data_IF_095631807205
#
_entry.id   IF_095631807205
#
_cell.length_a   1.000
_cell.length_b   1.000
_cell.length_c   1.000
_cell.angle_alpha   90.00
_cell.angle_beta   90.00
_cell.angle_gamma   90.00
#
_symmetry.space_group_name_H-M   'P 1'
#
loop_
_entity.id
_entity.type
_entity.pdbx_description
1 polymer ?
#
# COMPACT_ATOMS: atom_id res chain seq x y z
N UNK A 1 26.94 -3.91 -8.21
CA UNK A 1 26.74 -5.05 -8.04
C UNK A 1 27.39 -5.59 -6.82
N UNK A 2 26.93 -6.33 -5.89
CA UNK A 2 27.41 -6.78 -4.95
C UNK A 2 27.54 -8.08 -5.61
N UNK A 3 28.81 -9.27 -4.81
CA UNK A 3 28.83 -10.23 -4.88
C UNK A 3 27.75 -10.96 -4.13
N UNK A 4 27.17 -12.29 -4.89
CA UNK A 4 26.20 -12.74 -4.19
C UNK A 4 25.77 -13.45 -2.88
N UNK A 5 27.40 -13.78 -2.47
CA UNK A 5 27.36 -13.80 -0.88
C UNK A 5 27.22 -12.56 0.11
N UNK A 6 27.72 -11.36 -0.43
CA UNK A 6 27.30 -10.41 0.39
C UNK A 6 26.22 -10.26 0.29
N UNK A 7 25.25 -10.15 -0.62
CA UNK A 7 23.90 -9.87 -0.46
C UNK A 7 23.25 -10.86 0.21
N UNK A 8 23.55 -12.29 0.18
CA UNK A 8 22.76 -12.82 0.88
C UNK A 8 22.92 -12.85 2.17
N UNK A 9 24.41 -12.56 3.13
CA UNK A 9 24.08 -12.17 3.96
C UNK A 9 24.19 -10.17 4.66
N UNK A 10 23.64 -9.86 3.77
CA UNK A 10 22.88 -8.50 4.19
C UNK A 10 21.47 -9.07 4.06
N UNK A 11 20.79 -9.91 3.55
CA UNK A 11 19.76 -10.35 3.68
C UNK A 11 19.17 -10.95 4.83
N UNK A 12 20.20 -11.85 5.51
CA UNK A 12 20.04 -12.25 6.80
C UNK A 12 20.04 -10.87 8.21
N UNK A 13 21.22 -10.32 7.86
CA UNK A 13 20.98 -9.23 8.95
C UNK A 13 20.31 -8.25 8.74
N UNK A 14 19.00 -8.30 7.41
CA UNK A 14 18.18 -7.32 7.32
C UNK A 14 17.07 -8.28 8.73
N UNK A 15 17.06 -9.08 8.02
CA UNK A 15 15.86 -9.64 9.02
C UNK A 15 16.03 -9.61 10.80
N UNK A 16 17.20 -9.69 11.17
CA UNK A 16 17.34 -9.62 12.33
C UNK A 16 16.92 -8.14 13.17
N UNK A 17 16.58 -7.30 12.02
CA UNK A 17 15.82 -5.66 12.64
C UNK A 17 14.54 -5.84 13.17
N UNK A 18 13.53 -7.06 12.54
CA UNK A 18 12.53 -6.90 12.43
C UNK A 18 12.03 -8.33 13.38
N UNK A 19 13.38 -8.63 14.47
CA UNK A 19 12.99 -9.02 15.50
C UNK A 19 12.03 -8.70 17.39
N UNK A 20 11.01 -9.11 17.23
CA UNK A 20 10.04 -8.82 18.04
C UNK A 20 8.79 -7.88 17.63
N UNK A 21 8.91 -8.07 16.51
CA UNK A 21 7.39 -7.45 15.24
C UNK A 21 6.49 -8.67 15.58
N UNK A 22 5.13 -8.27 15.99
CA UNK A 22 4.32 -8.84 15.97
C UNK A 22 3.27 -9.62 14.93
N UNK A 23 3.13 -10.54 14.81
CA UNK A 23 2.07 -11.71 13.18
C UNK A 23 1.61 -10.43 13.18
N UNK A 24 0.22 -10.12 13.80
CA UNK A 24 -0.90 -10.03 12.75
C UNK A 24 -2.16 -8.93 14.16
N UNK A 25 -2.55 -7.62 13.47
CA UNK A 25 -3.05 -6.89 14.57
C UNK A 25 -4.31 -7.82 15.21
N UNK A 26 -5.05 -8.32 14.22
CA UNK A 26 -6.06 -9.21 14.54
C UNK A 26 -5.94 -9.86 16.54
N UNK A 27 -4.52 -10.49 16.20
CA UNK A 27 -3.93 -11.46 17.71
C UNK A 27 -3.78 -10.80 19.16
N UNK A 28 -4.27 -9.12 18.47
CA UNK A 28 -3.41 -8.21 19.80
C UNK A 28 -4.40 -7.01 19.71
N UNK A 29 -6.10 -7.32 19.54
CA UNK A 29 -6.91 -6.59 20.02
C UNK A 29 -7.09 -5.86 21.11
N UNK A 30 -6.83 -6.71 22.44
CA UNK A 30 -7.22 -6.52 23.61
C UNK A 30 -6.29 -5.08 23.86
N UNK A 31 -6.79 -3.98 24.49
CA UNK A 31 -5.61 -2.85 25.24
C UNK A 31 -5.13 -3.30 25.98
N UNK A 32 -4.69 -4.37 26.73
CA UNK A 32 -3.97 -5.49 27.12
C UNK A 32 -2.62 -5.99 27.11
N UNK A 33 -3.13 -6.31 25.39
CA UNK A 33 -2.14 -6.75 24.90
C UNK A 33 -0.49 -6.30 24.45
N UNK A 34 0.49 -6.39 24.60
CA UNK A 34 1.54 -5.61 24.54
C UNK A 34 1.76 -5.16 23.44
N UNK A 35 1.27 -5.67 22.52
CA UNK A 35 1.32 -5.11 20.48
C UNK A 35 0.17 -4.45 20.40
N UNK A 36 -0.51 -4.32 21.26
CA UNK A 36 -1.73 -3.39 20.65
C UNK A 36 -2.03 -2.26 19.82
N UNK A 37 -0.53 -1.76 20.29
CA UNK A 37 -0.07 -0.34 19.60
C UNK A 37 1.21 -0.28 18.69
N UNK A 38 1.55 -1.57 18.69
CA UNK A 38 2.76 -1.98 17.88
C UNK A 38 2.40 -1.46 16.03
N UNK A 39 3.64 -0.57 15.73
CA UNK A 39 3.88 -0.07 14.50
C UNK A 39 3.88 -0.58 13.42
N UNK A 40 4.30 -1.79 13.85
CA UNK A 40 4.14 -3.09 12.20
C UNK A 40 3.98 -3.98 12.66
N UNK A 41 3.58 -4.56 11.76
CA UNK A 41 3.14 -6.50 12.03
C UNK A 41 3.74 -7.08 10.76
N UNK A 42 3.94 -8.40 10.75
CA UNK A 42 4.81 -9.04 10.05
C UNK A 42 4.39 -10.38 10.13
N UNK A 43 3.70 -11.55 9.23
CA UNK A 43 3.59 -12.55 8.94
C UNK A 43 4.69 -13.30 8.65
N UNK A 44 4.96 -14.16 8.14
CA UNK A 44 6.01 -15.04 7.64
C UNK A 44 6.30 -14.94 5.83
N UNK A 45 5.63 -14.79 4.92
CA UNK A 45 5.40 -13.82 3.67
C UNK A 45 5.67 -12.37 3.65
N UNK A 46 5.35 -11.96 4.70
CA UNK A 46 5.31 -10.68 4.76
C UNK A 46 6.48 -9.61 5.32
N UNK A 47 7.10 -10.75 6.41
CA UNK A 47 8.59 -10.51 6.36
C UNK A 47 9.25 -10.63 5.24
N UNK A 48 9.35 -11.35 4.94
CA UNK A 48 10.28 -11.73 3.45
C UNK A 48 10.18 -10.86 2.69
N UNK A 49 8.93 -10.11 2.40
CA UNK A 49 8.52 -9.11 1.64
C UNK A 49 8.83 -7.95 1.79
N UNK A 50 8.86 -7.57 3.23
CA UNK A 50 9.55 -6.34 3.66
C UNK A 50 11.23 -6.82 3.36
N UNK A 51 11.45 -7.46 4.05
CA UNK A 51 13.53 -7.57 3.52
C UNK A 51 13.58 -7.40 2.33
N UNK A 52 13.06 -7.92 1.38
CA UNK A 52 13.53 -7.89 0.29
C UNK A 52 13.12 -6.57 -0.86
N UNK A 53 12.02 -5.85 -0.07
CA UNK A 53 11.77 -4.35 -0.56
C UNK A 53 12.89 -3.10 0.15
N UNK A 54 13.12 -3.65 1.50
CA UNK A 54 14.70 -2.91 1.84
C UNK A 54 15.69 -2.88 1.42
N UNK A 55 15.98 -3.93 0.46
CA UNK A 55 16.73 -4.71 -0.55
C UNK A 55 16.53 -4.49 -1.51
N UNK A 56 15.63 -3.80 -2.38
CA UNK A 56 15.05 -3.11 -3.73
C UNK A 56 16.54 -3.41 -4.62
N UNK A 57 17.41 -2.23 -4.24
CA UNK A 57 18.81 -1.65 -4.80
C UNK A 57 19.21 -2.54 -4.63
N UNK A 58 19.32 -3.73 -4.31
CA UNK A 58 20.73 -5.00 -4.12
C UNK A 58 20.11 -5.95 -5.00
N UNK A 59 19.03 -6.05 -4.60
CA UNK A 59 18.14 -7.31 -5.40
C UNK A 59 18.37 -6.97 -6.69
N UNK A 60 18.04 -5.70 -7.08
CA UNK A 60 17.35 -5.51 -8.67
C UNK A 60 16.46 -5.45 -9.10
N UNK A 61 15.37 -5.93 -8.02
CA UNK A 61 13.86 -6.28 -8.54
C UNK A 61 12.95 -5.76 -7.58
N UNK A 62 11.47 -5.39 -7.78
CA UNK A 62 10.75 -5.45 -7.15
C UNK A 62 10.06 -6.86 -6.59
N UNK A 63 9.48 -7.40 -5.50
CA UNK A 63 9.13 -8.19 -5.31
C UNK A 63 7.62 -7.92 -5.66
N UNK A 64 6.81 -9.31 -5.76
CA UNK A 64 5.23 -9.07 -5.92
C UNK A 64 4.57 -8.93 -4.92
N UNK A 65 3.49 -8.48 -4.88
CA UNK A 65 2.25 -8.81 -3.82
C UNK A 65 1.62 -10.00 -3.45
N UNK A 66 2.26 -11.09 -3.97
CA UNK A 66 1.73 -12.38 -3.70
C UNK A 66 2.26 -13.06 -2.66
N UNK A 67 1.26 -14.05 -1.99
CA UNK A 67 1.81 -14.61 -0.83
C UNK A 67 2.73 -16.07 -1.01
N UNK A 68 2.93 -16.68 0.00
CA UNK A 68 4.22 -17.94 0.20
C UNK A 68 3.99 -18.70 -0.96
N UNK A 69 2.90 -18.95 -1.83
CA UNK A 69 2.65 -19.48 -3.00
C UNK A 69 3.50 -19.02 -4.07
N UNK A 70 3.20 -17.87 -4.05
CA UNK A 70 3.76 -16.92 -4.94
C UNK A 70 5.62 -16.94 -4.79
N UNK A 71 5.69 -16.34 -2.94
CA UNK A 71 7.25 -16.72 -3.44
C UNK A 71 8.11 -17.71 -3.60
N UNK A 72 7.17 -19.04 -3.28
CA UNK A 72 7.97 -20.55 -3.62
C UNK A 72 8.01 -20.70 -5.33
N UNK A 73 7.11 -20.15 -5.87
CA UNK A 73 6.94 -20.58 -7.59
C UNK A 73 8.17 -19.24 -8.23
N UNK A 74 8.94 -18.11 -7.37
CA UNK A 74 10.01 -17.13 -7.44
C UNK A 74 11.30 -17.72 -6.91
N UNK A 75 11.49 -19.07 -6.46
CA UNK A 75 12.19 -19.56 -5.92
C UNK A 75 12.46 -20.99 -6.63
N UNK A 76 12.60 -21.58 -7.36
CA UNK A 76 12.59 -22.55 -8.22
C UNK A 76 13.83 -23.69 -7.45
N UNK A 77 14.74 -23.35 -7.09
CA UNK A 77 16.41 -24.27 -7.30
C UNK A 77 15.66 -24.86 -5.89
N UNK A 78 15.69 -26.44 -5.67
CA UNK A 78 15.66 -27.32 -4.93
C UNK A 78 16.75 -27.56 -4.20
N UNK A 79 17.13 -27.16 -2.68
CA UNK A 79 18.41 -27.29 -2.39
C UNK A 79 18.37 -29.17 -1.21
N UNK A 80 19.15 -29.67 -1.46
CA UNK A 80 19.07 -30.71 -0.05
C UNK A 80 19.63 -30.27 1.20
N UNK A 81 19.18 -31.30 2.24
CA UNK A 81 18.86 -30.43 3.31
C UNK A 81 20.96 -30.27 4.02
N UNK A 82 21.51 -30.87 3.14
CA UNK A 82 22.77 -30.75 3.61
C UNK A 82 24.00 -29.42 2.58
N UNK A 83 23.04 -29.10 1.73
CA UNK A 83 23.30 -27.66 1.08
C UNK A 83 23.34 -26.58 1.43
N UNK A 84 21.98 -26.65 2.37
CA UNK A 84 21.14 -25.62 2.89
C UNK A 84 22.49 -24.59 3.39
N UNK A 85 22.06 -23.10 2.74
CA UNK A 85 22.80 -22.21 3.26
C UNK A 85 21.57 -20.99 3.93
N UNK A 86 22.20 -20.24 5.22
CA UNK A 86 21.74 -18.96 6.06
C UNK A 86 21.00 -18.28 4.57
N UNK A 87 19.72 -17.93 4.55
CA UNK A 87 18.84 -16.77 3.91
C UNK A 87 18.08 -17.88 2.69
N UNK A 88 18.72 -18.99 2.79
CA UNK A 88 17.38 -20.11 1.93
C UNK A 88 16.20 -20.18 2.78
N UNK A 89 15.29 -20.56 1.97
CA UNK A 89 13.53 -20.62 2.08
C UNK A 89 13.12 -22.34 2.47
N UNK A 90 12.41 -21.82 3.46
CA UNK A 90 12.24 -23.42 4.15
C UNK A 90 10.12 -22.98 3.63
N UNK A 91 9.45 -23.90 2.88
CA UNK A 91 8.45 -23.65 2.55
C UNK A 91 7.60 -24.85 2.73
N UNK A 92 6.22 -24.81 3.40
CA UNK A 92 6.12 -25.50 4.14
C UNK A 92 4.22 -26.13 3.24
N UNK A 93 4.04 -27.11 2.68
CA UNK A 93 2.72 -27.68 2.49
C UNK A 93 1.85 -28.41 3.43
N UNK A 94 0.90 -28.18 3.24
CA UNK A 94 -0.41 -28.94 4.16
C UNK A 94 -1.40 -28.50 4.32
N UNK A 95 -2.50 -29.25 4.91
CA UNK A 95 -3.38 -28.62 5.43
C UNK A 95 -4.35 -28.07 6.29
N UNK A 96 -4.71 -27.20 6.52
CA UNK A 96 -5.59 -26.53 7.36
C UNK A 96 -6.60 -27.56 8.40
N UNK A 97 -6.41 -27.41 9.80
CA UNK A 97 -7.19 -28.01 10.67
C UNK A 97 -8.40 -27.43 10.46
N UNK A 98 -8.90 -26.00 10.31
CA UNK A 98 -10.34 -25.48 10.02
C UNK A 98 -10.94 -25.73 8.99
N UNK A 99 -12.01 -26.30 9.01
CA UNK A 99 -12.93 -26.93 7.55
C UNK A 99 -13.27 -25.62 7.11
N UNK A 100 -13.44 -25.46 6.01
CA UNK A 100 -13.89 -24.81 5.15
C UNK A 100 -12.91 -23.57 4.87
N UNK A 101 -11.67 -23.59 5.48
CA UNK A 101 -10.34 -22.98 4.72
C UNK A 101 -10.13 -23.01 3.00
N UNK A 102 -9.90 -22.32 1.77
CA UNK A 102 -9.73 -22.96 0.82
C UNK A 102 -8.31 -23.30 0.87
N UNK A 103 -8.08 -24.11 0.11
CA UNK A 103 -6.47 -24.77 0.21
C UNK A 103 -5.65 -23.39 -0.88
N UNK A 104 -4.19 -22.70 -0.62
CA UNK A 104 -4.00 -22.12 -1.17
C UNK A 104 -2.84 -22.94 -2.68
N UNK A 105 -2.79 -22.29 -3.29
CA UNK A 105 -1.76 -22.74 -4.59
C UNK A 105 -0.30 -23.82 -4.10
N UNK A 106 -0.30 -25.10 -4.60
CA UNK A 106 0.65 -25.49 -3.79
C UNK A 106 0.53 -26.38 -2.69
N UNK A 107 -0.55 -26.36 -1.87
CA UNK A 107 -1.40 -26.59 -0.84
C UNK A 107 -0.32 -25.39 0.38
N UNK A 108 0.14 -24.91 -0.27
CA UNK A 108 1.53 -23.73 0.80
C UNK A 108 0.84 -22.74 1.82
N UNK A 109 1.06 -23.54 2.87
CA UNK A 109 0.45 -23.03 3.99
C UNK A 109 1.87 -21.89 5.17
N UNK A 110 3.14 -22.68 4.89
CA UNK A 110 3.91 -21.42 5.87
C UNK A 110 4.95 -21.62 4.92
N UNK A 111 5.98 -20.05 5.16
CA UNK A 111 7.59 -20.42 4.93
C UNK A 111 8.09 -19.50 5.87
N UNK A 112 9.61 -20.05 5.78
CA UNK A 112 10.27 -19.30 7.11
C UNK A 112 11.64 -19.41 6.27
N UNK A 113 12.82 -18.63 6.76
CA UNK A 113 14.09 -18.39 6.38
C UNK A 113 15.23 -19.24 7.35
N UNK A 114 16.06 -20.20 6.24
CA UNK A 114 16.58 -20.64 6.83
C UNK A 114 18.50 -20.01 7.36
N UNK A 115 18.35 -20.02 8.60
CA UNK A 115 19.63 -19.59 9.08
C UNK A 115 20.75 -20.38 10.03
N UNK A 116 20.40 -21.71 10.08
CA UNK A 116 21.29 -22.89 10.38
C UNK A 116 21.69 -22.36 11.93
N UNK A 117 22.96 -23.41 12.28
CA UNK A 117 23.20 -23.12 14.05
C UNK A 117 22.25 -23.80 15.25
N UNK A 118 22.64 -23.50 16.00
CA UNK A 118 21.46 -23.81 17.20
C UNK A 118 21.91 -25.24 17.61
N UNK A 119 21.48 -26.05 18.63
CA UNK A 119 21.39 -27.32 19.19
C UNK A 119 21.35 -28.77 17.76
N UNK A 120 20.06 -27.86 16.79
CA UNK A 120 19.76 -28.52 15.76
C UNK A 120 20.66 -28.61 14.52
N UNK A 121 21.27 -27.81 14.43
CA UNK A 121 22.00 -26.81 13.38
C UNK A 121 20.28 -26.55 11.92
N UNK A 122 19.36 -26.28 12.84
CA UNK A 122 18.07 -25.97 11.41
C UNK A 122 17.77 -25.20 11.83
N UNK A 123 18.07 -24.09 12.74
CA UNK A 123 17.48 -22.71 13.24
C UNK A 123 16.88 -21.90 11.88
N UNK A 124 15.36 -21.78 12.36
CA UNK A 124 14.82 -20.98 11.12
C UNK A 124 14.21 -19.21 11.86
N UNK A 125 14.17 -18.37 10.85
CA UNK A 125 13.72 -17.34 11.28
C UNK A 125 11.82 -17.00 10.73
N UNK A 126 10.96 -16.39 11.51
CA UNK A 126 9.36 -16.51 11.04
C UNK A 126 8.77 -15.89 12.25
N UNK A 127 7.82 -15.31 12.09
CA UNK A 127 6.56 -15.37 12.58
C UNK A 127 5.31 -16.81 12.81
N UNK A 128 6.22 -17.74 13.54
CA UNK A 128 5.68 -18.69 13.43
C UNK A 128 3.76 -19.28 14.37
N UNK A 129 3.64 -18.06 15.32
CA UNK A 129 3.05 -18.64 16.37
C UNK A 129 2.41 -16.84 15.72
N UNK A 130 0.32 -17.43 15.76
CA UNK A 130 0.09 -16.11 15.67
C UNK A 130 -0.31 -15.13 16.55
N UNK A 131 -0.43 -15.41 18.08
CA UNK A 131 0.14 -14.36 19.10
C UNK A 131 1.64 -14.45 19.24
N UNK A 132 2.81 -14.65 18.15
CA UNK A 132 4.25 -14.69 18.92
C UNK A 132 4.38 -13.26 18.13
N UNK A 133 5.80 -13.29 17.66
CA UNK A 133 6.73 -12.51 17.06
C UNK A 133 7.68 -13.12 15.87
N UNK A 134 8.16 -12.29 15.04
CA UNK A 134 9.56 -12.60 14.66
C UNK A 134 10.16 -12.71 15.44
N UNK A 135 10.98 -14.48 15.36
CA UNK A 135 11.51 -14.65 16.16
C UNK A 135 12.47 -16.06 15.68
N UNK A 136 13.60 -16.31 16.33
CA UNK A 136 14.63 -17.82 15.71
C UNK A 136 13.45 -18.65 16.50
N UNK A 137 13.64 -19.90 15.92
CA UNK A 137 12.83 -21.15 16.16
C UNK A 137 14.00 -22.18 15.51
N UNK A 138 14.05 -23.35 16.99
CA UNK A 138 15.41 -24.51 16.51
C UNK A 138 15.12 -24.91 15.92
N UNK A 139 14.24 -25.59 15.11
CA UNK A 139 13.93 -26.07 13.98
C UNK A 139 13.14 -25.82 13.09
N UNK A 140 13.15 -26.18 11.32
CA UNK A 140 11.58 -26.15 10.55
C UNK A 140 11.07 -26.97 10.99
N UNK A 141 11.45 -28.62 11.43
CA UNK A 141 11.11 -29.55 11.83
C UNK A 141 9.92 -29.45 12.73
N UNK A 142 8.61 -28.67 13.12
CA UNK A 142 7.45 -28.55 13.84
C UNK A 142 6.27 -29.23 14.00
N UNK A 143 5.68 -29.11 14.31
CA UNK A 143 4.19 -29.56 14.61
C UNK A 143 3.55 -28.51 15.11
N UNK A 144 2.95 -27.82 14.00
CA UNK A 144 1.78 -26.95 13.89
C UNK A 144 0.35 -27.07 14.83
N UNK A 145 -0.09 -26.14 15.29
CA UNK A 145 -1.70 -26.13 15.79
C UNK A 145 -2.44 -25.46 15.03
N UNK A 146 -2.23 -25.27 13.61
CA UNK A 146 -2.91 -24.27 12.62
C UNK A 146 -3.19 -25.74 11.76
N UNK A 147 -2.40 -25.81 10.96
CA UNK A 147 -2.03 -26.85 10.20
C UNK A 147 -1.25 -28.29 9.97
N UNK A 148 -1.63 -29.19 9.35
CA UNK A 148 -0.81 -30.42 8.95
C UNK A 148 0.41 -30.31 8.26
N UNK A 149 1.60 -30.75 8.47
CA UNK A 149 2.94 -30.40 8.18
C UNK A 149 3.07 -31.97 7.14
N UNK A 150 2.69 -31.83 5.68
CA UNK A 150 2.46 -32.70 4.79
C UNK A 150 4.08 -32.73 4.05
N UNK A 151 4.77 -31.95 3.84
CA UNK A 151 6.04 -31.67 3.18
C UNK A 151 6.83 -30.48 3.08
N UNK A 152 7.60 -30.52 3.20
CA UNK A 152 8.66 -29.27 3.38
C UNK A 152 9.44 -29.38 2.29
N UNK A 153 9.65 -27.90 1.08
CA UNK A 153 10.34 -27.73 0.20
C UNK A 153 11.67 -26.89 1.20
N UNK A 154 12.81 -27.05 0.57
CA UNK A 154 13.99 -26.60 0.63
C UNK A 154 14.56 -25.52 -0.31
N UNK A 155 14.40 -24.42 -0.56
CA UNK A 155 14.59 -23.60 -1.91
C UNK A 155 15.85 -22.77 -1.37
N UNK A 156 16.59 -22.58 -2.66
CA UNK A 156 17.52 -21.94 -2.88
C UNK A 156 17.37 -20.33 -3.02
N UNK A 157 17.97 -19.09 -2.19
CA UNK A 157 17.59 -17.75 -1.81
C UNK A 157 18.97 -17.41 -3.58
N UNK A 158 19.19 -18.19 -4.20
CA UNK A 158 19.91 -18.05 -5.22
C UNK A 158 19.57 -17.44 -6.47
N UNK A 159 18.71 -17.60 -6.91
CA UNK A 159 17.42 -17.54 -7.54
C UNK A 159 17.16 -15.12 -7.73
N UNK A 160 17.09 -15.30 -6.52
CA UNK A 160 16.71 -14.26 -6.30
C UNK A 160 17.93 -12.95 -6.10
N UNK A 161 19.19 -13.62 -5.71
CA UNK A 161 20.79 -12.76 -5.34
C UNK A 161 21.16 -12.89 -7.06
N UNK A 162 20.54 -13.17 -8.06
CA UNK A 162 20.92 -13.02 -9.12
C UNK A 162 19.99 -12.11 -10.02
N UNK A 163 18.92 -11.36 -9.21
CA UNK A 163 18.06 -10.38 -9.51
C UNK A 163 16.53 -11.03 -10.16
N UNK A 164 16.06 -12.12 -10.18
CA UNK A 164 15.18 -12.77 -10.69
C UNK A 164 14.24 -13.44 -9.83
N UNK A 165 13.12 -12.22 -9.97
CA UNK A 165 11.93 -12.52 -9.14
C UNK A 165 10.56 -13.18 -9.72
N UNK A 166 10.99 -13.63 -11.52
CA UNK A 166 9.65 -14.07 -12.05
C UNK A 166 8.96 -15.84 -11.39
N UNK A 167 7.87 -15.34 -11.38
CA UNK A 167 7.25 -16.98 -10.98
C UNK A 167 7.26 -17.72 -12.04
N UNK A 168 8.02 -18.89 -12.17
CA UNK A 168 8.39 -19.98 -13.00
C UNK A 168 7.55 -21.22 -13.62
N UNK A 169 6.44 -21.23 -12.56
CA UNK A 169 5.81 -22.55 -12.57
C UNK A 169 4.64 -22.08 -13.10
N UNK A 170 4.12 -21.06 -12.35
CA UNK A 170 3.04 -20.65 -13.68
C UNK A 170 2.68 -19.28 -13.86
N UNK A 171 3.91 -18.56 -14.44
CA UNK A 171 4.02 -17.12 -14.62
C UNK A 171 2.57 -16.03 -15.27
N UNK A 172 1.74 -17.15 -15.76
CA UNK A 172 0.10 -16.35 -16.66
C UNK A 172 -0.55 -16.05 -15.18
N UNK A 173 -1.13 -17.22 -14.68
CA UNK A 173 -2.11 -17.24 -12.94
C UNK A 173 -1.67 -15.83 -12.44
N UNK A 174 -0.20 -15.56 -12.13
CA UNK A 174 0.22 -14.59 -11.30
C UNK A 174 0.19 -13.22 -11.70
N UNK A 175 0.59 -13.23 -13.00
CA UNK A 175 0.34 -11.65 -14.13
C UNK A 175 -0.86 -11.62 -14.25
N UNK A 176 -2.16 -12.77 -14.25
CA UNK A 176 -3.00 -12.33 -14.40
C UNK A 176 -4.05 -12.20 -12.98
N UNK A 177 -3.49 -12.53 -11.73
CA UNK A 177 -3.99 -12.19 -10.32
C UNK A 177 -3.47 -11.04 -10.15
N UNK A 178 -2.10 -10.98 -10.67
CA UNK A 178 -1.84 -9.02 -10.51
C UNK A 178 -2.77 -8.04 -11.31
N UNK A 179 -3.46 -8.38 -12.45
CA UNK A 179 -3.64 -7.52 -13.33
C UNK A 179 -5.39 -7.66 -12.67
N UNK A 180 -6.15 -8.46 -12.47
CA UNK A 180 -7.46 -8.73 -12.21
C UNK A 180 -7.63 -7.66 -10.84
N UNK A 181 -6.93 -8.12 -9.81
CA UNK A 181 -6.41 -7.59 -8.33
C UNK A 181 -5.66 -6.36 -9.08
N UNK A 182 -5.35 -6.06 -9.86
CA UNK A 182 -4.75 -4.25 -10.68
C UNK A 182 -6.05 -3.50 -11.42
N UNK A 183 -6.65 -3.92 -11.52
CA UNK A 183 -8.09 -3.12 -11.82
C UNK A 183 -8.91 -2.40 -10.89
N UNK A 184 -8.30 -2.47 -9.47
CA UNK A 184 -8.16 -1.23 -8.37
C UNK A 184 -6.96 -0.57 -8.49
N UNK A 185 -6.97 0.82 -9.56
CA UNK A 185 -5.87 1.68 -9.17
C UNK A 185 -5.75 2.75 -10.66
N UNK A 186 -5.90 3.76 -9.61
CA UNK A 186 -5.61 5.31 -10.84
C UNK A 186 -4.25 5.38 -11.44
N UNK A 187 -4.11 4.83 -12.13
CA UNK A 187 -2.57 5.26 -13.13
C UNK A 187 -1.16 5.36 -13.08
N UNK A 188 -1.04 4.35 -11.98
CA UNK A 188 0.37 4.08 -11.48
C UNK A 188 0.90 2.71 -11.80
N UNK A 189 1.73 2.18 -12.62
CA UNK A 189 1.88 0.96 -12.54
C UNK A 189 2.00 -0.42 -12.24
N UNK A 190 1.61 -0.12 -10.06
CA UNK A 190 2.25 -0.90 -9.71
C UNK A 190 0.82 -0.88 -8.40
N UNK A 191 -0.53 0.01 -8.84
CA UNK A 191 -1.10 0.57 -7.07
C UNK A 191 -1.93 -0.42 -6.83
N UNK A 192 -0.75 -1.06 -5.69
CA UNK A 192 -1.57 -1.64 -4.66
C UNK A 192 -0.66 -1.49 -3.47
N UNK A 193 -0.88 -1.56 -2.22
CA UNK A 193 0.90 -1.33 -1.45
C UNK A 193 0.75 -2.98 -1.04
N UNK A 194 2.32 -3.08 -1.31
CA UNK A 194 2.85 -4.78 -0.68
C UNK A 194 2.23 -5.27 0.31
N UNK A 195 1.68 -3.97 1.42
CA UNK A 195 0.98 -4.80 2.57
C UNK A 195 -0.76 -5.34 2.62
N UNK A 196 -1.11 -4.89 1.47
CA UNK A 196 -2.60 -5.31 1.44
C UNK A 196 -2.81 -6.80 0.47
N UNK A 197 -1.81 -7.63 0.80
CA UNK A 197 -1.97 -9.11 -0.17
C UNK A 197 -2.08 -9.99 0.49
N UNK A 198 -1.91 -10.01 1.78
CA UNK A 198 -1.89 -10.97 2.32
C UNK A 198 -3.20 -11.31 3.36
N UNK A 199 -4.27 -10.53 2.83
CA UNK A 199 -5.37 -10.75 3.71
C UNK A 199 -6.19 -12.30 3.14
N UNK A 200 -6.18 -12.84 2.31
CA UNK A 200 -6.42 -13.91 1.86
C UNK A 200 -5.98 -15.23 3.09
N UNK A 201 -4.90 -14.95 4.33
CA UNK A 201 -4.65 -16.06 5.06
C UNK A 201 -5.63 -15.94 6.05
N UNK A 202 -6.17 -14.70 6.34
CA UNK A 202 -6.84 -14.66 7.65
C UNK A 202 -8.25 -14.48 7.57
N UNK A 203 -9.19 -15.13 8.65
CA UNK A 203 -10.52 -14.57 8.57
C UNK A 203 -10.33 -13.65 9.02
N UNK A 204 -10.66 -12.59 8.77
CA UNK A 204 -11.60 -11.46 9.38
C UNK A 204 -12.67 -12.35 9.56
N UNK A 205 -12.72 -12.26 10.88
CA UNK A 205 -14.25 -13.00 11.80
C UNK A 205 -14.86 -11.84 10.81
N UNK A 206 -15.57 -12.23 9.43
CA UNK A 206 -16.50 -11.64 9.00
C UNK A 206 -17.78 -11.02 10.78
N UNK A 207 -18.12 -10.14 10.79
CA UNK A 207 -18.80 -9.85 11.75
C UNK A 207 -20.06 -9.76 11.65
N UNK A 208 -20.58 -11.21 12.31
CA UNK A 208 -21.88 -11.69 11.98
C UNK A 208 -22.83 -10.44 12.72
N UNK A 209 -23.62 -9.89 11.55
CA UNK A 209 -24.48 -8.76 12.22
C UNK A 209 -25.79 -9.43 12.66
N UNK A 210 -26.49 -8.98 13.69
CA UNK A 210 -27.66 -9.43 14.32
C UNK A 210 -28.66 -9.04 13.45
N UNK A 211 -29.20 -9.75 13.53
CA UNK A 211 -30.84 -9.67 12.46
C UNK A 211 -31.45 -8.50 12.84
N UNK A 212 -31.52 -7.60 12.18
CA UNK A 212 -32.74 -6.50 12.14
C UNK A 212 -31.81 -5.12 12.84
N UNK A 213 -30.60 -5.46 13.88
CA UNK A 213 -29.92 -4.39 14.03
C UNK A 213 -28.77 -3.79 12.78
N UNK A 214 -28.82 -1.87 12.86
CA UNK A 214 -28.54 -1.72 11.75
C UNK A 214 -27.04 -0.89 12.25
N UNK A 215 -25.44 -1.39 11.67
CA UNK A 215 -24.49 -1.32 12.13
C UNK A 215 -24.31 0.18 11.17
N UNK A 216 -23.11 1.11 11.39
CA UNK A 216 -22.01 1.64 11.27
C UNK A 216 -20.67 1.64 11.51
N UNK A 217 -19.80 1.81 10.79
CA UNK A 217 -18.80 2.44 10.44
C UNK A 217 -17.86 3.59 10.26
N UNK A 218 -17.52 3.84 11.47
CA UNK A 218 -16.45 5.22 11.56
C UNK A 218 -15.27 5.57 11.46
N UNK A 219 -14.52 6.12 10.91
CA UNK A 219 -12.87 6.55 10.89
C UNK A 219 -13.19 7.32 12.00
N UNK A 220 -11.62 6.83 13.10
CA UNK A 220 -11.60 7.54 14.15
C UNK A 220 -10.21 9.14 13.58
N UNK A 221 -10.97 9.57 12.91
CA UNK A 221 -10.95 10.70 11.91
C UNK A 221 -11.18 12.09 12.64
N UNK A 222 -11.27 13.22 12.19
CA UNK A 222 -11.39 14.60 12.61
C UNK A 222 -13.23 14.44 12.80
N UNK A 223 -13.83 14.96 13.98
CA UNK A 223 -15.05 14.97 13.86
C UNK A 223 -16.01 13.84 13.86
N UNK A 224 -15.10 12.69 13.76
CA UNK A 224 -15.81 11.32 14.13
C UNK A 224 -17.18 11.38 15.84
N UNK A 225 -17.01 11.85 16.48
CA UNK A 225 -17.57 12.14 17.48
C UNK A 225 -19.59 12.67 16.88
N UNK A 226 -19.21 13.35 16.90
CA UNK A 226 -20.03 14.47 16.01
C UNK A 226 -21.00 13.22 15.30
N UNK A 227 -20.24 12.31 14.01
CA UNK A 227 -20.75 11.54 13.32
C UNK A 227 -21.42 10.31 14.05
N UNK A 228 -20.91 10.10 15.19
CA UNK A 228 -21.16 8.90 16.10
C UNK A 228 -21.93 9.04 16.81
N UNK A 229 -21.94 10.59 17.80
CA UNK A 229 -23.58 11.31 18.44
C UNK A 229 -24.30 10.95 17.27
N UNK A 230 -24.51 11.52 16.32
CA UNK A 230 -25.44 11.62 14.91
C UNK A 230 -26.50 9.67 14.56
N UNK A 231 -25.81 9.29 14.77
CA UNK A 231 -25.86 7.52 14.36
C UNK A 231 -26.70 6.98 15.51
N UNK A 232 -25.95 6.79 16.69
CA UNK A 232 -26.23 6.63 17.73
C UNK A 232 -27.82 6.82 18.21
N UNK A 233 -27.89 8.30 17.96
CA UNK A 233 -29.33 8.75 18.18
C UNK A 233 -30.48 8.20 17.48
N UNK A 234 -29.94 7.56 16.34
CA UNK A 234 -30.73 7.03 15.30
C UNK A 234 -30.87 5.29 15.19
N UNK A 235 -30.25 5.05 16.34
CA UNK A 235 -30.44 3.54 16.77
C UNK A 235 -29.72 2.84 15.96
N UNK A 236 -28.23 3.23 15.25
CA UNK A 236 -27.03 2.38 14.81
C UNK A 236 -26.74 2.20 15.93
N UNK A 237 -25.76 0.87 15.54
CA UNK A 237 -24.69 0.61 16.80
C UNK A 237 -23.19 0.97 15.93
N UNK A 238 -22.27 1.08 16.23
CA UNK A 238 -21.23 1.88 15.87
C UNK A 238 -20.06 0.51 15.59
N UNK A 239 -19.83 -0.03 14.96
CA UNK A 239 -18.75 -0.81 14.49
C UNK A 239 -17.32 -0.55 14.87
N UNK A 240 -17.03 -1.42 16.03
CA UNK A 240 -15.08 -1.13 16.56
C UNK A 240 -14.16 -0.92 15.08
N UNK A 241 -13.32 0.37 15.85
CA UNK A 241 -12.46 0.51 14.74
C UNK A 241 -11.64 -0.06 14.14
N UNK A 242 -11.44 -1.28 14.22
CA UNK A 242 -10.67 -2.16 13.87
C UNK A 242 -11.29 -2.80 12.53
N UNK A 243 -12.74 -2.73 12.85
CA UNK A 243 -13.21 -3.10 11.17
C UNK A 243 -13.17 -1.91 9.93
N UNK A 244 -11.89 -1.24 9.96
CA UNK A 244 -11.91 -0.46 9.13
C UNK A 244 -12.03 -1.00 7.63
N UNK A 245 -11.69 -2.24 7.29
CA UNK A 245 -11.75 -3.06 5.85
C UNK A 245 -13.10 -3.82 6.03
N UNK A 246 -13.63 -3.95 6.63
CA UNK A 246 -15.09 -5.00 6.98
C UNK A 246 -15.76 -4.49 6.06
N UNK A 247 -16.27 -5.35 4.93
CA UNK A 247 -17.81 -5.06 3.95
C UNK A 247 -18.84 -5.31 4.91
N UNK A 248 -19.22 -6.23 6.21
CA UNK A 248 -20.29 -6.30 7.39
C UNK A 248 -20.35 -4.81 7.72
N UNK A 249 -21.28 -3.56 6.86
CA UNK A 249 -21.71 -2.36 7.67
C UNK A 249 -23.60 -2.30 7.07
N UNK A 250 -24.29 -1.21 7.48
CA UNK A 250 -25.27 -0.88 6.63
C UNK A 250 -25.05 0.79 6.70
N UNK A 251 -23.88 1.41 7.16
CA UNK A 251 -23.33 2.37 6.85
C UNK A 251 -21.67 3.08 7.04
N UNK A 252 -20.93 3.57 5.93
CA UNK A 252 -19.51 3.70 6.04
C UNK A 252 -19.11 4.66 6.30
N UNK A 253 -18.71 5.41 7.40
CA UNK A 253 -17.85 6.81 7.05
C UNK A 253 -16.75 7.56 7.10
N UNK A 254 -16.01 7.67 6.25
CA UNK A 254 -14.67 7.97 6.30
C UNK A 254 -14.20 9.54 5.92
N UNK A 255 -13.26 9.61 6.37
CA UNK A 255 -12.38 10.86 5.92
C UNK A 255 -12.28 11.21 4.08
N UNK A 256 -11.08 10.02 4.09
CA UNK A 256 -10.96 9.88 2.12
C UNK A 256 -11.75 8.88 2.02
N UNK A 257 -11.67 8.82 0.37
CA UNK A 257 -12.51 8.00 -0.39
C UNK A 257 -11.88 6.76 0.09
N UNK A 258 -10.86 6.51 -0.60
CA UNK A 258 -9.84 5.33 -0.60
C UNK A 258 -9.62 4.40 0.14
N UNK A 259 -10.76 4.96 1.76
CA UNK A 259 -11.13 3.91 2.44
C UNK A 259 -12.53 2.82 2.31
N UNK A 260 -13.10 3.29 1.11
CA UNK A 260 -14.35 2.48 1.10
C UNK A 260 -13.69 1.87 -0.44
N UNK A 261 -14.24 0.37 0.19
CA UNK A 261 -13.98 -0.51 -1.25
C UNK A 261 -15.15 -0.45 -1.69
N UNK A 262 -15.77 0.20 -2.90
CA UNK A 262 -16.75 0.25 -4.12
C UNK A 262 -17.44 -1.16 -4.68
N UNK A 263 -16.16 -1.79 -4.97
CA UNK A 263 -16.43 -2.99 -5.22
C UNK A 263 -17.10 -4.23 -4.88
N UNK A 264 -17.05 -4.16 -3.32
CA UNK A 264 -17.41 -4.90 -2.22
C UNK A 264 -18.62 -4.61 -1.70
N UNK A 265 -19.34 -3.41 -2.28
CA UNK A 265 -20.25 -3.04 -1.92
C UNK A 265 -22.09 -3.51 -2.20
N UNK A 266 -22.38 -3.35 -1.50
CA UNK A 266 -23.87 -4.09 -1.71
C UNK A 266 -25.04 -3.55 -1.81
N UNK A 267 -26.19 -3.86 -2.44
CA UNK A 267 -27.32 -3.10 -2.32
C UNK A 267 -28.05 -2.87 -0.97
N UNK A 268 -28.22 -1.61 -0.62
CA UNK A 268 -28.66 -1.78 1.18
C UNK A 268 -27.67 -0.92 1.59
N UNK A 269 -26.37 -0.62 1.76
CA UNK A 269 -25.41 -0.47 2.23
C UNK A 269 -25.26 0.99 1.86
N UNK A 270 -24.52 1.87 2.69
CA UNK A 270 -24.86 3.14 2.32
C UNK A 270 -23.05 3.93 2.74
N UNK A 271 -22.74 4.86 1.78
CA UNK A 271 -20.94 5.49 1.78
C UNK A 271 -21.26 7.01 1.64
N UNK A 272 -20.26 7.65 2.53
CA UNK A 272 -20.27 8.84 2.54
C UNK A 272 -19.57 9.78 1.17
N UNK A 273 -19.27 9.18 0.39
CA UNK A 273 -18.25 9.48 -0.64
C UNK A 273 -19.18 8.95 -1.78
N UNK A 274 -19.27 9.59 -2.92
CA UNK A 274 -19.60 9.39 -4.30
C UNK A 274 -18.28 9.07 -5.20
N UNK A 275 -18.19 7.53 -5.82
CA UNK A 275 -17.55 7.26 -6.39
C UNK A 275 -17.19 8.19 -7.87
N UNK A 276 -15.48 8.40 -8.41
CA UNK A 276 -15.20 9.43 -9.17
C UNK A 276 -15.23 10.90 -8.52
N UNK A 277 -15.67 11.35 -7.42
CA UNK A 277 -15.87 12.53 -7.30
C UNK A 277 -14.60 13.20 -7.40
N UNK A 278 -13.41 12.87 -7.73
CA UNK A 278 -12.70 13.59 -8.23
C UNK A 278 -12.58 14.75 -9.05
N UNK A 279 -13.44 14.24 -10.00
CA UNK A 279 -13.66 14.78 -11.42
C UNK A 279 -14.04 16.59 -10.78
N UNK A 280 -14.57 16.53 -9.62
CA UNK A 280 -15.21 17.97 -9.07
C UNK A 280 -14.46 18.96 -7.86
N UNK A 281 -13.75 17.50 -7.29
CA UNK A 281 -13.15 17.97 -5.75
C UNK A 281 -11.69 18.04 -5.67
N UNK A 282 -11.14 17.94 -6.93
CA UNK A 282 -9.72 18.71 -7.14
C UNK A 282 -9.51 19.80 -8.24
N UNK A 283 -8.96 20.28 -8.11
CA UNK A 283 -8.75 21.78 -8.83
C UNK A 283 -8.33 21.21 -10.13
N UNK A 284 -7.60 20.42 -10.63
CA UNK A 284 -7.53 20.39 -12.23
C UNK A 284 -8.70 19.77 -13.10
N UNK A 285 -9.30 18.60 -11.87
CA UNK A 285 -10.59 17.86 -12.14
C UNK A 285 -11.34 19.03 -12.62
N UNK A 286 -12.18 19.64 -11.24
CA UNK A 286 -12.90 20.89 -11.45
C UNK A 286 -12.61 21.90 -12.93
N UNK A 287 -11.53 22.01 -12.98
CA UNK A 287 -10.99 22.81 -14.32
C UNK A 287 -11.23 21.81 -15.63
N UNK A 288 -10.95 20.74 -15.74
CA UNK A 288 -10.74 19.86 -17.20
C UNK A 288 -12.44 19.82 -17.27
N UNK A 289 -13.01 19.38 -16.54
CA UNK A 289 -14.69 20.00 -16.50
C UNK A 289 -15.44 21.04 -16.96
N UNK A 290 -14.58 22.10 -16.68
CA UNK A 290 -15.65 23.44 -16.89
C UNK A 290 -14.44 23.97 -18.27
N UNK A 291 -13.46 23.48 -18.56
CA UNK A 291 -13.31 23.69 -19.80
C UNK A 291 -13.60 23.32 -20.30
N UNK A 292 -13.90 21.29 -20.32
CA UNK A 292 -14.52 20.94 -21.60
C UNK A 292 -15.78 21.03 -21.66
N UNK A 293 -17.14 21.71 -20.43
CA UNK A 293 -18.38 22.16 -20.51
C UNK A 293 -18.05 23.26 -21.54
N UNK A 294 -17.60 24.36 -21.46
CA UNK A 294 -17.69 25.51 -21.96
C UNK A 294 -16.52 25.83 -23.07
N UNK A 295 -16.00 24.80 -23.52
CA UNK A 295 -14.91 25.27 -24.42
C UNK A 295 -14.41 26.36 -24.87
N UNK A 296 -14.84 27.19 -25.83
CA UNK A 296 -14.06 28.45 -26.03
C UNK A 296 -14.57 29.54 -24.99
N UNK A 297 -15.78 29.57 -24.50
CA UNK A 297 -16.69 30.12 -23.56
C UNK A 297 -16.18 30.34 -22.36
N UNK A 298 -14.85 29.59 -21.93
CA UNK A 298 -14.04 29.49 -20.81
C UNK A 298 -13.30 30.86 -20.76
N UNK A 299 -13.60 31.06 -19.81
CA UNK A 299 -14.01 30.47 -18.44
C UNK A 299 -15.52 31.54 -18.51
N UNK A 300 -16.50 30.63 -17.54
CA UNK A 300 -17.79 31.25 -17.03
C UNK A 300 -17.60 32.50 -15.90
N UNK A 301 -18.61 33.37 -15.88
CA UNK A 301 -18.09 34.76 -15.38
C UNK A 301 -17.75 34.34 -13.94
N UNK A 302 -18.03 33.62 -13.44
CA UNK A 302 -17.95 33.23 -11.94
C UNK A 302 -17.00 32.12 -11.80
N UNK A 303 -16.16 32.23 -12.33
CA UNK A 303 -15.00 31.15 -12.21
C UNK A 303 -13.81 32.20 -13.08
N UNK A 304 -12.22 32.28 -12.74
CA UNK A 304 -11.46 32.79 -12.51
C UNK A 304 -10.98 32.57 -14.03
N UNK A 305 -9.98 32.78 -14.70
CA UNK A 305 -9.33 32.42 -15.94
C UNK A 305 -8.15 31.49 -15.09
N UNK A 306 -8.09 30.30 -15.91
CA UNK A 306 -7.25 29.14 -15.45
C UNK A 306 -6.34 28.55 -16.05
N UNK A 307 -4.88 28.36 -15.64
CA UNK A 307 -3.95 27.48 -16.17
C UNK A 307 -3.34 26.76 -15.86
N UNK A 308 -3.39 25.54 -16.63
CA UNK A 308 -1.93 24.18 -15.98
C UNK A 308 -1.01 24.07 -16.38
N UNK A 309 0.16 24.22 -15.38
CA UNK A 309 1.52 24.56 -15.57
C UNK A 309 2.42 23.38 -15.61
N UNK A 310 1.66 22.28 -15.70
CA UNK A 310 1.59 20.57 -16.50
C UNK A 310 1.54 20.49 -17.66
N UNK A 311 0.72 21.25 -18.38
CA UNK A 311 0.44 21.06 -19.97
C UNK A 311 1.03 21.86 -20.48
N UNK A 312 2.09 21.76 -21.14
CA UNK A 312 2.62 22.60 -22.16
C UNK A 312 2.27 23.25 -23.12
N UNK A 313 0.72 23.22 -23.34
CA UNK A 313 -0.11 24.02 -24.09
C UNK A 313 -0.92 25.17 -23.89
N UNK A 314 -0.94 24.58 -22.34
CA UNK A 314 -1.28 25.61 -21.51
C UNK A 314 -0.52 26.73 -21.14
N UNK A 315 0.90 26.26 -20.75
CA UNK A 315 2.00 27.07 -20.44
C UNK A 315 2.86 27.96 -21.68
N UNK A 316 2.53 27.60 -22.66
CA UNK A 316 2.52 28.40 -24.26
C UNK A 316 1.71 29.55 -24.51
N UNK A 317 0.36 29.36 -24.39
CA UNK A 317 -0.42 30.03 -24.08
C UNK A 317 -0.38 31.13 -23.59
N UNK A 318 -0.17 30.65 -22.19
CA UNK A 318 0.10 31.90 -21.22
C UNK A 318 1.38 33.09 -21.38
N UNK A 319 2.32 32.39 -21.74
CA UNK A 319 3.55 33.28 -22.17
C UNK A 319 3.46 33.92 -23.16
N UNK A 320 2.41 33.25 -24.42
CA UNK A 320 2.31 34.55 -25.47
C UNK A 320 1.51 35.57 -25.67
N UNK A 321 0.32 35.08 -23.97
CA UNK A 321 -0.31 36.26 -24.02
C UNK A 321 0.11 37.05 -22.74
N UNK A 322 1.57 36.97 -22.32
CA UNK A 322 2.41 37.37 -21.52
C UNK A 322 3.15 38.62 -22.49
N UNK A 323 3.43 37.81 -23.30
CA UNK A 323 4.57 38.52 -24.62
C UNK A 323 3.46 39.76 -25.47
N UNK A 324 2.93 39.31 -25.32
CA UNK A 324 1.65 40.02 -26.75
C UNK A 324 1.13 41.06 -25.20
N UNK A 325 1.29 40.58 -24.32
CA UNK A 325 0.38 42.07 -23.52
C UNK A 325 -0.70 42.35 -23.49
N UNK A 326 -1.37 41.21 -23.92
CA UNK A 326 -2.95 40.70 -23.76
C UNK A 326 -3.43 39.71 -22.55
N UNK A 327 -2.38 39.57 -21.64
CA UNK A 327 -3.25 39.53 -20.08
C UNK A 327 -3.88 39.76 -19.52
N UNK A 328 -5.06 39.54 -19.05
CA UNK A 328 -6.14 39.86 -18.12
C UNK A 328 -5.22 39.86 -17.00
N UNK A 329 -5.15 40.52 -15.89
CA UNK A 329 -4.83 40.71 -14.23
C UNK A 329 -3.95 41.23 -14.00
N UNK A 330 -3.76 42.02 -13.11
CA UNK A 330 -2.23 42.58 -12.54
C UNK A 330 -1.42 41.80 -11.55
N UNK A 331 -2.52 40.62 -11.09
CA UNK A 331 -2.28 39.75 -10.02
C UNK A 331 -2.44 38.20 -10.80
N UNK A 332 -1.88 36.98 -9.86
CA UNK A 332 -1.84 35.75 -10.09
C UNK A 332 -1.95 34.89 -9.25
N UNK A 333 -2.78 34.10 -8.94
CA UNK A 333 -2.50 32.98 -7.70
C UNK A 333 -2.26 31.97 -7.86
N UNK A 334 -1.27 31.55 -7.51
CA UNK A 334 -0.16 30.02 -7.91
C UNK A 334 -0.91 29.05 -6.51
N UNK A 335 -1.31 28.27 -7.41
CA UNK A 335 -2.33 27.10 -6.08
C UNK A 335 -1.51 25.51 -6.68
N UNK A 336 -1.21 24.86 -5.57
CA UNK A 336 -0.35 23.61 -6.20
C UNK A 336 -1.58 22.56 -5.63
N UNK A 337 -1.74 21.79 -6.88
CA UNK A 337 -3.18 20.78 -7.07
C UNK A 337 -3.02 20.08 -6.03
N UNK A 338 -2.09 19.40 -5.54
CA UNK A 338 -2.54 17.88 -4.25
C UNK A 338 -2.33 19.29 -2.43
N UNK A 339 -2.59 19.98 -2.55
CA UNK A 339 -2.06 20.73 -1.65
C UNK A 339 -3.43 21.17 -0.94
N UNK A 340 -3.95 21.16 -0.10
CA UNK A 340 -4.60 21.87 1.51
C UNK A 340 -4.63 22.74 2.15
N UNK A 341 -5.49 23.61 2.95
CA UNK A 341 -5.31 24.20 3.78
C UNK A 341 -4.28 26.03 3.55
N UNK A 342 -4.53 26.36 2.40
CA UNK A 342 -3.71 27.22 1.71
C UNK A 342 -2.58 27.27 1.78
N UNK A 343 -2.00 25.68 2.26
CA UNK A 343 -0.33 25.72 1.77
C UNK A 343 0.04 25.45 0.42
N UNK A 344 0.98 26.51 0.37
CA UNK A 344 1.80 26.78 -0.99
C UNK A 344 1.06 27.72 -1.90
N UNK A 345 -0.23 28.54 -1.13
CA UNK A 345 -0.67 29.85 -2.53
C UNK A 345 0.57 30.67 -1.91
N UNK A 346 0.50 31.37 -3.83
CA UNK A 346 1.15 32.47 -3.48
C UNK A 346 0.86 33.48 -4.45
N UNK A 347 0.79 34.39 -4.15
CA UNK A 347 0.04 35.64 -5.13
C UNK A 347 1.12 36.04 -5.53
N UNK A 348 1.11 36.22 -7.19
CA UNK A 348 2.63 36.76 -7.84
C UNK A 348 2.10 37.58 -9.15
N UNK A 349 3.05 38.48 -9.16
CA UNK A 349 2.94 39.35 -10.59
C UNK A 349 3.27 38.81 -12.18
N UNK A 350 2.88 39.21 -12.94
CA UNK A 350 2.69 39.26 -14.24
C UNK A 350 4.26 38.91 -14.39
N UNK A 351 5.38 39.25 -13.94
CA UNK A 351 6.41 39.49 -14.45
C UNK A 351 7.00 38.12 -13.51
N UNK A 352 6.94 37.75 -12.32
CA UNK A 352 7.21 36.58 -11.48
C UNK A 352 6.09 35.69 -11.90
N UNK A 353 5.37 35.14 -12.81
CA UNK A 353 5.32 34.23 -13.37
C UNK A 353 5.41 34.03 -14.84
N UNK A 354 5.94 34.89 -15.67
CA UNK A 354 7.31 34.47 -16.60
C UNK A 354 8.33 33.84 -16.36
N UNK A 355 9.12 34.90 -14.86
CA UNK A 355 10.16 33.86 -14.53
C UNK A 355 10.04 32.87 -14.05
N UNK A 356 8.85 32.19 -13.15
CA UNK A 356 8.17 30.97 -13.09
C UNK A 356 8.31 29.87 -14.16
N UNK A 357 7.79 30.14 -15.25
CA UNK A 357 7.46 29.45 -16.43
C UNK A 357 9.12 29.52 -17.41
N UNK A 358 9.85 30.37 -17.40
CA UNK A 358 11.29 30.22 -17.88
C UNK A 358 12.23 29.15 -17.26
N UNK A 359 11.95 29.40 -15.55
CA UNK A 359 13.10 28.95 -15.12
C UNK A 359 13.02 27.57 -15.48
N UNK A 360 13.90 26.59 -16.03
CA UNK A 360 13.67 24.99 -15.87
C UNK A 360 14.12 24.93 -14.19
N UNK A 361 13.40 24.09 -13.87
CA UNK A 361 13.59 23.62 -12.41
C UNK A 361 14.94 22.63 -12.41
N UNK A 362 16.10 23.10 -12.47
CA UNK A 362 17.47 22.54 -12.19
C UNK A 362 16.83 21.86 -10.22
N UNK A 363 16.35 20.47 -10.13
CA UNK A 363 17.01 20.04 -9.06
C UNK A 363 18.14 19.67 -8.71
N UNK A 364 18.62 20.47 -7.58
CA UNK A 364 20.11 20.22 -7.55
C UNK A 364 19.68 20.82 -5.38
N UNK A 365 20.64 19.65 -4.87
CA UNK A 365 20.87 19.73 -3.31
C UNK A 365 21.49 20.79 -3.13
N UNK A 366 20.97 21.90 -1.59
CA UNK A 366 22.33 21.78 -0.95
C UNK A 366 21.41 21.73 0.27
N UNK A 367 21.45 21.12 1.49
CA UNK A 367 20.92 20.74 2.90
C UNK A 367 20.89 21.68 3.83
N UNK A 368 20.00 21.28 4.71
CA UNK A 368 20.41 21.38 6.66
C UNK A 368 19.34 21.08 7.30
N UNK A 369 19.67 20.08 7.93
CA UNK A 369 19.06 19.54 9.00
C UNK A 369 17.61 19.95 9.86
N UNK A 370 16.77 18.38 9.77
CA UNK A 370 15.93 17.64 10.93
C UNK A 370 14.67 17.56 10.44
N UNK A 371 14.28 16.21 10.62
CA UNK A 371 12.54 15.68 10.98
C UNK A 371 12.19 14.89 9.60
N UNK A 372 12.17 14.05 10.14
CA UNK A 372 11.25 12.63 9.07
C UNK A 372 9.83 13.00 8.75
N UNK A 373 9.97 12.94 7.43
CA UNK A 373 7.84 12.94 7.05
C UNK A 373 8.90 12.18 5.24
N UNK A 374 8.11 10.84 4.95
CA UNK A 374 8.04 10.81 3.83
C UNK A 374 7.44 11.42 3.05
N UNK A 375 7.68 11.71 1.64
CA UNK A 375 6.59 12.68 0.85
C UNK A 375 7.22 11.90 -0.47
N UNK A 376 6.00 11.22 -1.12
CA UNK A 376 6.13 11.18 -2.61
C UNK A 376 6.85 12.00 -3.60
N UNK A 377 7.67 11.56 -4.37
CA UNK A 377 7.84 12.67 -5.67
C UNK A 377 6.50 12.40 -6.32
N UNK A 378 5.52 13.06 -6.32
CA UNK A 378 4.51 13.34 -6.98
C UNK A 378 5.20 14.47 -7.90
N UNK A 379 5.47 14.38 -10.10
CA UNK A 379 5.98 15.36 -10.61
C UNK A 379 4.66 17.05 -10.90
N UNK A 380 5.54 17.49 -10.35
CA UNK A 380 5.08 19.38 -10.53
C UNK A 380 3.91 19.70 -10.90
N UNK A 381 2.42 18.71 -10.45
CA UNK A 381 1.42 20.00 -10.91
C UNK A 381 0.61 21.19 -10.29
N UNK A 382 1.09 22.02 -10.84
CA UNK A 382 0.98 23.39 -10.35
C UNK A 382 0.02 23.75 -11.62
N UNK A 383 -1.03 24.86 -11.12
CA UNK A 383 -2.37 25.68 -11.40
C UNK A 383 -1.97 27.49 -11.04
N UNK A 384 -1.98 28.36 -12.36
CA UNK A 384 -2.21 29.72 -11.93
C UNK A 384 -3.41 29.80 -12.17
N UNK A 385 -4.20 30.99 -11.74
CA UNK A 385 -5.50 31.17 -11.76
C UNK A 385 -5.52 32.97 -11.37
N UNK A 386 -6.23 33.79 -12.17
CA UNK A 386 -6.56 35.18 -12.14
C UNK A 386 -7.24 35.80 -11.00
#
# INVERSE_FOLDING_TARGET
AHPPQALRKKFVAQLEKYFGVPYHPSYHREPSSPHHNAPLFLDCCGLIRRVCQDLVEDFGFLIGPGNQAYQFETCPNEVEEKDLKPGDLVFTAGTYFKEGKKPQKHDMVHVEIFIGGGETGMRTIGARRQRGVVEIHDSYKYTSKSYTVEKQYLRSLDTWLSGDCTPKLDPDYWSLKFKTSSKHSDGTPDGRSVFDACDEDLDEEEFQKEEGAKYFYVNKSNGYQLVTAAMEKRGYTRLPFEYSFSTSFDLKWVEGRSAINYFKHTDGQLVNHIPNNDVITNKIGLLTVLQDGYGQAFPPKYFPMTYRLDRPCDVLNLLGKIDDGSVEGKYWIHKPAGKNCGKGIRVVGVDEVKEMLTKKEGTGEEGEEGGAAAGEEEGNKNTFET
#
